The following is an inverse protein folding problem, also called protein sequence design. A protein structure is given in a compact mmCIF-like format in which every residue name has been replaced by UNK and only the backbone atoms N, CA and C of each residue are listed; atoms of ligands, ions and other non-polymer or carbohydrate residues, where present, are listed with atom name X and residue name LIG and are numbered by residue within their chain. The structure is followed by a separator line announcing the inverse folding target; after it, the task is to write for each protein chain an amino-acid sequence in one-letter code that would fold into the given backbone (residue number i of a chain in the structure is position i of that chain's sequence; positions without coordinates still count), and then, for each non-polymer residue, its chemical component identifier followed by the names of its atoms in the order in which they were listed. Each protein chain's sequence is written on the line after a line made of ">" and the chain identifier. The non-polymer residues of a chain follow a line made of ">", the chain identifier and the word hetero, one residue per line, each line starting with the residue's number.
data_IF_074049987827
#
_entry.id   IF_074049987827
#
_cell.length_a   1.000
_cell.length_b   1.000
_cell.length_c   1.000
_cell.angle_alpha   90.00
_cell.angle_beta   90.00
_cell.angle_gamma   90.00
#
_symmetry.space_group_name_H-M   'P 1'
#
loop_
_entity.id
_entity.type
_entity.pdbx_description
1 polymer ?
#
# COMPACT_ATOMS: atom_id res chain seq x y z
N UNK A 1 -16.08 -7.86 -19.28
CA UNK A 1 -14.67 -6.78 -19.27
C UNK A 1 -14.19 -7.72 -19.74
N UNK A 2 -13.09 -7.69 -20.95
CA UNK A 2 -11.99 -8.29 -21.54
C UNK A 2 -11.05 -8.17 -20.34
N UNK A 3 -10.59 -9.00 -19.70
CA UNK A 3 -9.37 -9.06 -18.30
C UNK A 3 -8.30 -8.72 -19.26
N UNK A 4 -7.94 -7.18 -19.48
CA UNK A 4 -6.28 -7.32 -20.12
C UNK A 4 -5.10 -8.34 -19.69
N UNK A 5 -4.79 -9.35 -19.74
CA UNK A 5 -3.97 -10.17 -19.36
C UNK A 5 -2.81 -9.31 -19.90
N UNK A 6 -2.03 -8.42 -18.41
CA UNK A 6 -0.66 -8.38 -18.68
C UNK A 6 0.26 -9.21 -17.88
N UNK A 7 1.30 -9.23 -18.99
CA UNK A 7 2.33 -10.05 -18.42
C UNK A 7 2.93 -9.77 -17.47
N UNK A 8 3.58 -10.70 -16.95
CA UNK A 8 4.57 -10.71 -15.33
C UNK A 8 5.81 -10.91 -16.02
N UNK A 9 6.24 -9.18 -15.28
CA UNK A 9 7.59 -9.08 -15.99
C UNK A 9 8.62 -8.86 -14.53
N UNK A 10 7.83 -9.39 -13.07
CA UNK A 10 9.00 -9.11 -12.05
C UNK A 10 8.90 -10.86 -11.69
N UNK A 11 10.06 -10.94 -11.37
CA UNK A 11 10.20 -12.23 -10.57
C UNK A 11 10.18 -11.90 -8.71
N UNK A 12 8.59 -13.11 -8.40
CA UNK A 12 8.35 -12.82 -6.73
C UNK A 12 9.48 -13.59 -6.35
N UNK A 13 9.97 -12.92 -4.97
CA UNK A 13 11.42 -13.58 -3.94
C UNK A 13 11.07 -14.90 -3.77
N UNK A 14 11.90 -16.02 -3.48
CA UNK A 14 11.57 -17.01 -2.15
C UNK A 14 11.83 -16.16 -0.58
N UNK A 15 10.29 -16.11 0.09
CA UNK A 15 10.14 -15.26 1.39
C UNK A 15 10.54 -16.25 2.52
N UNK A 16 10.71 -17.83 2.39
CA UNK A 16 10.80 -18.48 3.07
C UNK A 16 11.98 -18.73 4.00
N UNK A 17 12.83 -17.75 3.42
CA UNK A 17 14.18 -17.78 4.45
C UNK A 17 13.80 -16.61 5.69
N UNK A 18 12.83 -16.06 5.72
CA UNK A 18 12.30 -14.63 6.75
C UNK A 18 11.15 -15.79 7.39
N UNK A 19 10.69 -16.87 7.43
CA UNK A 19 9.97 -17.19 8.50
C UNK A 19 9.68 -17.42 9.68
N UNK A 20 10.93 -17.41 10.26
CA UNK A 20 11.57 -17.72 11.19
C UNK A 20 11.64 -15.86 11.66
N UNK A 21 10.41 -15.65 12.83
CA UNK A 21 10.52 -14.40 13.79
C UNK A 21 11.40 -14.40 14.65
N UNK A 22 11.73 -12.93 15.43
CA UNK A 22 11.60 -12.46 16.68
C UNK A 22 11.12 -12.08 17.25
N UNK A 23 9.81 -12.12 17.00
CA UNK A 23 8.46 -11.65 17.71
C UNK A 23 7.56 -13.09 17.96
N UNK A 24 7.67 -13.67 16.98
CA UNK A 24 6.59 -14.91 17.50
C UNK A 24 5.81 -14.87 16.97
N UNK A 25 5.71 -13.80 15.67
CA UNK A 25 4.96 -14.02 14.53
C UNK A 25 5.28 -14.12 13.21
N UNK A 26 5.37 -15.31 12.56
CA UNK A 26 5.73 -15.88 11.46
C UNK A 26 5.75 -14.94 10.35
N UNK A 27 7.09 -14.47 9.54
CA UNK A 27 6.69 -13.27 8.72
C UNK A 27 7.00 -12.13 8.97
N UNK A 28 7.28 -11.62 10.30
CA UNK A 28 7.60 -10.76 10.97
C UNK A 28 8.99 -10.71 11.43
N UNK A 29 9.98 -9.71 11.43
CA UNK A 29 11.09 -9.31 12.37
C UNK A 29 11.06 -7.90 12.21
N UNK A 30 11.82 -7.75 13.88
CA UNK A 30 11.51 -6.09 14.22
C UNK A 30 13.57 -6.15 14.76
N UNK A 31 14.10 -5.18 14.25
CA UNK A 31 15.09 -4.94 14.47
C UNK A 31 15.31 -3.73 15.33
N UNK A 32 15.51 -3.82 16.71
CA UNK A 32 15.93 -2.80 17.80
C UNK A 32 17.83 -2.57 18.14
N UNK A 33 17.48 -0.60 17.52
CA UNK A 33 18.49 -0.34 18.09
C UNK A 33 19.14 -0.21 19.09
N UNK A 34 18.13 -0.45 20.45
CA UNK A 34 18.57 -0.38 21.82
C UNK A 34 18.36 1.14 22.09
N UNK A 35 18.33 2.09 20.87
CA UNK A 35 18.14 3.80 21.46
C UNK A 35 16.63 4.04 21.44
N UNK A 36 16.50 5.30 22.20
CA UNK A 36 15.00 5.81 21.64
C UNK A 36 15.00 6.15 20.52
N UNK A 37 14.05 6.38 19.82
CA UNK A 37 12.83 6.42 18.59
C UNK A 37 11.76 5.85 17.98
N UNK A 38 11.52 6.45 17.24
CA UNK A 38 9.86 5.52 16.62
C UNK A 38 9.74 4.27 16.52
N UNK A 39 9.13 3.61 16.93
CA UNK A 39 8.78 2.23 15.99
C UNK A 39 8.08 2.25 14.12
N UNK A 40 8.92 1.81 13.49
CA UNK A 40 8.73 1.54 12.08
C UNK A 40 8.31 0.30 11.83
N UNK A 41 7.13 0.26 11.15
CA UNK A 41 7.12 -0.75 10.25
C UNK A 41 6.58 -0.75 8.28
N UNK A 42 7.14 -1.43 7.67
CA UNK A 42 6.81 -1.64 6.16
C UNK A 42 6.55 -3.03 6.16
N UNK A 43 5.12 -2.94 5.25
CA UNK A 43 4.42 -3.88 5.20
C UNK A 43 4.31 -4.44 3.73
N UNK A 44 4.97 -5.90 3.21
CA UNK A 44 4.66 -5.97 1.81
C UNK A 44 3.66 -7.25 1.83
N UNK A 45 2.94 -7.62 0.78
CA UNK A 45 2.00 -8.93 0.66
C UNK A 45 0.85 -8.34 1.68
N UNK A 46 0.40 -7.57 1.52
CA UNK A 46 -0.92 -7.11 1.98
C UNK A 46 -2.07 -7.98 0.99
N UNK A 47 -1.93 -8.02 -0.54
CA UNK A 47 -1.96 -8.82 -1.63
C UNK A 47 -1.58 -9.74 -2.12
N UNK A 48 -1.62 -11.16 -2.25
CA UNK A 48 -0.46 -12.12 -2.48
C UNK A 48 0.48 -11.69 -4.03
N UNK A 49 -0.59 -11.20 -4.86
CA UNK A 49 -0.06 -10.92 -6.07
C UNK A 49 0.58 -9.85 -6.19
N UNK A 50 0.65 -9.06 -5.10
CA UNK A 50 1.21 -7.57 -5.30
C UNK A 50 2.52 -7.52 -4.66
N UNK A 51 3.66 -8.05 -5.56
CA UNK A 51 4.78 -9.20 -5.15
C UNK A 51 6.02 -8.02 -5.64
N UNK A 52 5.44 -6.42 -5.48
CA UNK A 52 6.56 -5.61 -5.37
C UNK A 52 7.23 -5.39 -4.60
N UNK A 53 6.22 -5.11 -3.12
CA UNK A 53 7.00 -5.23 -1.97
C UNK A 53 7.65 -6.20 -1.44
N UNK A 54 7.29 -7.61 -1.46
CA UNK A 54 8.23 -8.82 -1.21
C UNK A 54 9.45 -7.97 -1.77
N UNK A 55 9.78 -7.75 -3.30
CA UNK A 55 10.88 -7.47 -3.64
C UNK A 55 11.60 -6.46 -3.21
N UNK A 56 11.05 -5.48 -2.55
CA UNK A 56 11.82 -4.24 -1.83
C UNK A 56 11.68 -5.05 -0.39
N UNK A 57 11.33 -5.43 0.48
CA UNK A 57 12.13 -6.06 1.67
C UNK A 57 12.90 -6.93 1.66
N UNK A 58 12.98 -8.14 0.58
CA UNK A 58 13.60 -9.55 0.43
C UNK A 58 15.14 -8.27 0.12
N UNK A 59 14.99 -7.08 -0.85
CA UNK A 59 16.55 -6.66 -1.12
C UNK A 59 16.72 -6.29 0.14
N UNK A 60 15.87 -4.85 0.88
CA UNK A 60 16.16 -4.62 2.31
C UNK A 60 17.00 -5.60 3.37
N UNK A 61 16.40 -6.44 3.31
CA UNK A 61 16.98 -7.65 4.36
C UNK A 61 17.89 -8.31 3.77
N UNK A 62 18.38 -8.42 2.87
CA UNK A 62 19.76 -9.24 1.86
C UNK A 62 20.65 -8.06 2.11
N UNK A 63 20.41 -6.46 2.10
CA UNK A 63 21.71 -5.44 2.06
C UNK A 63 21.72 -5.40 3.30
N UNK A 64 21.14 -5.80 4.40
CA UNK A 64 21.59 -5.72 6.35
C UNK A 64 20.33 -4.25 6.73
N UNK A 65 20.10 -4.15 6.09
CA UNK A 65 18.99 -2.98 6.99
C UNK A 65 19.13 -3.15 8.44
N UNK A 66 19.46 -1.56 9.22
CA UNK A 66 19.32 -2.10 10.67
C UNK A 66 18.89 -0.51 10.96
N UNK A 67 18.22 -0.46 11.67
CA UNK A 67 17.77 1.20 12.59
C UNK A 67 19.29 1.99 13.20
N UNK A 68 19.37 2.42 13.51
CA UNK A 68 20.15 3.82 13.33
C UNK A 68 19.37 4.23 15.23
N UNK A 69 18.47 4.29 15.39
CA UNK A 69 17.82 4.69 16.61
C UNK A 69 15.89 4.72 16.27
N UNK A 70 15.25 4.20 17.54
CA UNK A 70 13.98 3.24 17.24
C UNK A 70 13.84 1.63 16.47
N UNK A 71 13.10 1.48 16.44
CA UNK A 71 12.65 -0.14 15.60
C UNK A 71 11.98 -0.05 14.62
N UNK A 72 12.75 -1.13 13.46
CA UNK A 72 12.46 -1.03 12.77
C UNK A 72 11.59 -2.77 12.29
N UNK A 73 10.46 -2.90 11.70
CA UNK A 73 9.80 -4.38 11.66
C UNK A 73 9.44 -4.05 10.38
N UNK A 74 9.93 -4.95 9.65
CA UNK A 74 9.43 -5.59 7.93
C UNK A 74 8.94 -6.82 8.30
N UNK A 75 7.72 -6.96 7.55
CA UNK A 75 6.65 -7.76 7.49
C UNK A 75 6.16 -8.48 6.10
N UNK A 76 6.17 -9.75 5.60
CA UNK A 76 5.31 -10.37 4.90
C UNK A 76 3.87 -10.91 5.41
N UNK A 77 2.91 -9.84 4.89
CA UNK A 77 1.73 -9.74 5.86
C UNK A 77 0.73 -10.84 5.54
N UNK A 78 0.46 -11.04 4.76
CA UNK A 78 -0.20 -12.44 3.95
C UNK A 78 0.25 -13.55 3.18
N UNK A 79 1.47 -13.87 3.61
CA UNK A 79 2.18 -14.92 3.18
C UNK A 79 1.50 -16.29 2.68
N UNK A 80 0.47 -16.70 2.89
CA UNK A 80 -0.79 -17.38 3.13
C UNK A 80 -0.94 -17.36 1.42
N UNK A 81 -1.62 -16.04 0.90
CA UNK A 81 -2.03 -15.73 -0.03
C UNK A 81 -0.66 -15.50 -1.18
N UNK A 82 0.42 -14.72 -0.86
CA UNK A 82 1.72 -14.94 -1.16
C UNK A 82 2.22 -16.14 -1.72
N UNK A 83 2.18 -17.45 -0.76
CA UNK A 83 2.77 -18.98 -1.02
C UNK A 83 1.37 -19.03 -2.37
N UNK A 84 0.28 -18.67 -2.68
CA UNK A 84 -0.11 -19.57 -3.79
C UNK A 84 0.23 -18.68 -5.16
N UNK A 85 1.35 -17.64 -5.72
CA UNK A 85 1.30 -17.34 -6.57
C UNK A 85 1.91 -17.72 -7.50
N UNK A 86 1.25 -17.51 -8.70
CA UNK A 86 1.41 -18.48 -10.43
C UNK A 86 1.44 -17.31 -10.89
N UNK A 87 2.29 -17.42 -12.08
CA UNK A 87 2.47 -16.06 -13.15
C UNK A 87 1.65 -15.93 -13.99
N UNK A 88 1.51 -17.80 -14.15
CA UNK A 88 0.59 -18.01 -15.72
C UNK A 88 -1.16 -17.34 -15.00
N UNK A 89 -1.39 -17.04 -13.70
CA UNK A 89 -2.49 -16.85 -13.17
C UNK A 89 -2.77 -15.91 -11.53
N UNK A 90 -1.74 -14.70 -11.99
CA UNK A 90 -1.17 -13.96 -11.14
C UNK A 90 -2.67 -13.16 -9.98
N UNK A 91 -3.53 -13.19 -10.81
CA UNK A 91 -4.64 -12.70 -10.02
C UNK A 91 -5.34 -13.32 -8.75
N UNK A 92 -4.87 -14.82 -9.27
CA UNK A 92 -5.52 -15.36 -8.37
C UNK A 92 -5.38 -15.53 -7.00
N UNK A 93 -4.07 -15.19 -6.47
CA UNK A 93 -3.24 -15.31 -5.37
C UNK A 93 -3.00 -13.92 -4.66
N UNK A 94 -4.49 -13.09 -5.20
CA UNK A 94 -4.78 -11.75 -4.55
C UNK A 94 -4.98 -11.91 -2.53
N UNK A 95 -5.98 -13.29 -2.30
CA UNK A 95 -6.26 -13.32 -0.89
C UNK A 95 -6.42 -14.99 -0.77
N UNK A 96 -6.74 -15.57 0.35
CA UNK A 96 -7.24 -16.89 0.32
C UNK A 96 -8.91 -16.90 0.19
N UNK A 97 -9.48 -16.22 1.43
CA UNK A 97 -10.89 -15.95 1.66
C UNK A 97 -11.05 -14.80 1.55
N UNK A 98 -10.92 -13.68 1.70
CA UNK A 98 -10.89 -12.29 1.74
C UNK A 98 -10.23 -11.14 1.46
N UNK A 99 -10.60 -10.16 0.99
CA UNK A 99 -9.53 -9.06 0.89
C UNK A 99 -9.13 -8.31 1.99
N UNK A 100 -7.79 -8.83 2.67
CA UNK A 100 -7.11 -8.27 3.98
C UNK A 100 -7.11 -7.28 3.90
N UNK A 101 -7.57 -6.37 3.30
CA UNK A 101 -7.14 -4.46 3.18
C UNK A 101 -9.01 -3.99 3.56
N UNK A 102 -9.65 -5.30 3.99
CA UNK A 102 -11.09 -4.69 4.43
C UNK A 102 -11.57 -5.40 5.74
N UNK A 103 -10.38 -6.26 6.40
CA UNK A 103 -11.07 -6.93 7.88
C UNK A 103 -10.78 -6.10 8.81
N UNK A 104 -9.46 -5.07 8.81
CA UNK A 104 -9.55 -3.60 10.02
C UNK A 104 -10.48 -3.03 10.52
N UNK A 105 -11.98 -4.15 10.71
CA UNK A 105 -13.03 -3.21 11.23
C UNK A 105 -12.58 -3.92 12.73
N UNK A 106 -12.79 -3.12 13.56
CA UNK A 106 -12.98 -3.69 15.16
C UNK A 106 -13.59 -4.91 15.85
N UNK A 107 -15.02 -4.81 15.22
CA UNK A 107 -16.03 -5.74 15.47
C UNK A 107 -15.56 -7.01 14.77
N UNK A 108 -15.13 -6.69 13.62
CA UNK A 108 -14.51 -8.01 12.73
C UNK A 108 -13.44 -8.92 13.28
N UNK A 109 -12.56 -7.94 13.75
CA UNK A 109 -11.41 -8.57 14.84
C UNK A 109 -11.43 -8.96 15.81
N UNK A 110 -12.61 -8.67 16.78
CA UNK A 110 -13.11 -9.30 18.23
C UNK A 110 -14.19 -10.21 17.80
N UNK A 111 -14.86 -10.58 16.84
CA UNK A 111 -15.59 -11.34 16.41
C UNK A 111 -15.05 -12.72 16.18
N UNK A 112 -15.88 -13.96 15.68
CA UNK A 112 -16.12 -15.04 15.92
C UNK A 112 -15.47 -15.21 14.39
N UNK A 113 -15.79 -15.28 13.38
CA UNK A 113 -15.34 -15.31 12.21
C UNK A 113 -14.16 -15.78 12.16
N UNK A 114 -13.28 -16.53 11.07
CA UNK A 114 -12.34 -17.84 11.02
C UNK A 114 -11.49 -17.36 9.75
N UNK A 115 -11.65 -16.63 8.50
CA UNK A 115 -10.76 -16.30 7.16
C UNK A 115 -9.87 -16.29 7.56
N UNK A 116 -8.53 -16.81 7.11
CA UNK A 116 -7.43 -17.01 6.41
C UNK A 116 -6.81 -15.24 7.04
N UNK A 117 -7.24 -15.05 6.46
CA UNK A 117 -6.88 -13.20 6.57
C UNK A 117 -7.55 -12.26 7.68
N UNK A 118 -8.59 -12.64 8.38
CA UNK A 118 -8.82 -12.42 10.05
C UNK A 118 -8.28 -12.93 10.70
N UNK A 119 -7.83 -14.23 10.74
CA UNK A 119 -7.08 -15.16 11.72
C UNK A 119 -5.37 -14.18 11.97
N UNK A 120 -5.28 -13.79 10.41
CA UNK A 120 -3.79 -13.33 10.56
C UNK A 120 -3.91 -11.85 10.64
N UNK A 121 -4.69 -11.09 10.73
CA UNK A 121 -4.87 -10.22 10.96
C UNK A 121 -5.10 -9.68 12.63
N UNK A 122 -5.66 -10.81 13.13
CA UNK A 122 -5.59 -10.82 14.79
C UNK A 122 -4.47 -11.22 15.73
N UNK A 123 -3.27 -12.28 14.71
CA UNK A 123 -1.98 -12.23 14.89
C UNK A 123 -1.24 -11.24 14.94
N UNK A 124 -1.58 -10.21 13.81
CA UNK A 124 -0.55 -8.87 13.40
C UNK A 124 -1.28 -7.87 14.30
N UNK A 125 -2.47 -7.88 15.08
CA UNK A 125 -3.17 -7.07 15.34
C UNK A 125 -2.03 -5.79 16.14
N UNK A 126 -1.51 -7.04 17.34
CA UNK A 126 -0.76 -6.48 18.59
C UNK A 126 0.47 -5.55 18.74
N UNK A 127 1.02 -6.39 17.22
CA UNK A 127 2.28 -5.63 16.46
C UNK A 127 1.60 -4.07 16.05
N UNK A 128 0.82 -3.81 15.11
CA UNK A 128 0.08 -3.10 14.76
C UNK A 128 0.21 -1.97 15.78
N UNK A 129 -0.12 -2.08 17.13
CA UNK A 129 -0.66 -1.70 18.38
C UNK A 129 0.51 -0.53 19.02
N UNK A 130 1.31 -1.37 18.83
CA UNK A 130 3.34 -0.58 19.02
C UNK A 130 3.74 0.42 17.95
N UNK A 131 3.60 0.15 16.71
CA UNK A 131 3.82 1.16 15.66
C UNK A 131 3.27 2.21 15.68
N UNK A 132 4.65 3.17 15.56
CA UNK A 132 3.96 4.64 15.31
C UNK A 132 3.88 4.95 13.93
N UNK A 133 4.57 4.54 13.10
CA UNK A 133 5.03 4.86 11.48
C UNK A 133 4.89 3.83 10.45
N UNK A 134 3.51 3.51 9.50
CA UNK A 134 3.30 2.40 8.75
C UNK A 134 3.37 2.80 7.70
N UNK A 135 4.18 2.09 6.72
CA UNK A 135 3.97 2.02 5.12
C UNK A 135 3.43 0.45 5.04
N UNK A 136 2.59 0.45 4.46
CA UNK A 136 1.95 -0.41 3.59
C UNK A 136 2.40 -0.70 2.28
N UNK A 137 2.48 -1.77 1.75
CA UNK A 137 3.28 -1.57 0.31
C UNK A 137 2.11 -2.29 -0.90
N UNK A 138 1.43 -1.25 -1.50
CA UNK A 138 0.78 -2.39 -2.45
C UNK A 138 1.19 -1.24 -4.31
N UNK A 139 0.62 -2.49 -5.68
CA UNK A 139 0.16 -2.06 -6.42
C UNK A 139 -1.26 -2.40 -7.17
N UNK A 140 -1.53 -1.87 -8.38
CA UNK A 140 -3.08 -1.51 -9.04
C UNK A 140 -2.70 -2.67 -10.24
N UNK A 141 -4.45 -3.12 -10.15
CA UNK A 141 -4.00 -4.03 -11.04
C UNK A 141 -4.35 -3.23 -12.61
N UNK A 142 -4.30 -1.99 -12.79
CA UNK A 142 -4.46 -1.53 -14.13
C UNK A 142 -3.52 -0.33 -13.99
N UNK A 143 -3.05 0.05 -15.32
CA UNK A 143 -1.89 0.84 -15.29
C UNK A 143 -2.62 2.47 -14.66
N UNK A 144 -2.00 2.98 -13.62
CA UNK A 144 -1.44 3.90 -13.14
C UNK A 144 -0.12 5.11 -12.93
N UNK A 145 -0.09 5.51 -12.54
CA UNK A 145 1.13 6.72 -12.22
C UNK A 145 1.36 6.05 -10.54
N UNK A 146 2.29 5.54 -9.89
CA UNK A 146 2.84 5.23 -8.80
C UNK A 146 2.05 6.64 -8.04
N UNK A 147 1.43 6.50 -6.84
CA UNK A 147 0.54 7.38 -5.44
C UNK A 147 0.81 6.95 -4.40
N UNK A 148 0.86 7.55 -3.94
CA UNK A 148 0.90 7.21 -1.47
C UNK A 148 -0.89 7.74 -1.85
N UNK A 149 -1.48 6.96 -0.74
CA UNK A 149 -2.29 7.13 -0.22
C UNK A 149 -2.16 7.64 0.99
N UNK A 150 -2.92 8.04 1.65
CA UNK A 150 -3.66 8.71 2.91
C UNK A 150 -4.41 8.87 3.64
N UNK A 151 -5.92 8.58 4.80
CA UNK A 151 -6.89 9.00 5.19
C UNK A 151 -7.28 10.76 4.94
N UNK A 152 -6.13 11.49 5.41
CA UNK A 152 -6.28 12.50 5.09
C UNK A 152 -6.27 13.76 6.67
N UNK A 153 -5.81 13.04 7.37
CA UNK A 153 -5.66 13.64 8.56
C UNK A 153 -4.60 14.65 9.04
N UNK A 154 -4.26 15.31 9.33
CA UNK A 154 -3.58 16.67 9.71
C UNK A 154 -2.10 16.08 9.88
N UNK A 155 -2.01 15.27 10.65
CA UNK A 155 -0.92 14.33 10.89
C UNK A 155 -0.25 13.63 9.72
N UNK A 156 -1.19 13.11 8.94
CA UNK A 156 -0.84 12.55 8.10
C UNK A 156 -0.18 13.20 6.90
N UNK A 157 -1.05 14.12 6.47
CA UNK A 157 -0.42 15.33 5.52
C UNK A 157 1.19 15.97 5.73
N UNK A 158 0.72 16.35 6.86
CA UNK A 158 2.73 16.89 7.09
C UNK A 158 3.78 15.71 6.90
N UNK A 159 3.45 14.29 7.58
CA UNK A 159 3.90 13.29 7.36
C UNK A 159 4.57 13.06 5.86
N UNK A 160 3.01 12.86 4.69
CA UNK A 160 3.82 12.30 3.90
C UNK A 160 4.04 13.55 2.66
N UNK A 161 3.83 14.38 3.23
CA UNK A 161 5.21 15.53 2.68
C UNK A 161 6.64 15.41 2.94
N UNK A 162 6.55 15.33 4.33
CA UNK A 162 7.95 14.61 4.04
C UNK A 162 8.75 13.53 3.50
N UNK A 163 7.88 12.52 3.46
CA UNK A 163 8.27 11.41 2.73
C UNK A 163 8.32 11.81 0.80
N UNK A 164 7.49 12.38 0.66
CA UNK A 164 7.55 13.16 -0.68
C UNK A 164 8.35 12.25 -1.94
N UNK A 165 7.44 11.50 -1.97
CA UNK A 165 7.39 10.13 -2.87
C UNK A 165 6.51 8.67 -3.01
N UNK A 166 5.91 8.50 -3.91
CA UNK A 166 5.98 8.59 -5.17
C UNK A 166 5.22 10.25 -5.69
N UNK A 167 5.37 10.56 -6.38
CA UNK A 167 4.94 12.45 -7.42
C UNK A 167 3.43 12.63 -7.16
N UNK A 168 3.04 11.60 -6.60
CA UNK A 168 1.42 11.63 -6.51
C UNK A 168 1.01 11.35 -4.91
N UNK A 169 0.27 12.43 -4.35
CA UNK A 169 -0.36 11.69 -2.62
C UNK A 169 -1.87 12.05 -3.25
N UNK A 170 -2.92 11.15 -2.37
CA UNK A 170 -4.02 11.02 -2.48
C UNK A 170 -4.29 10.89 -1.27
N UNK A 171 -5.54 11.88 -0.80
CA UNK A 171 -5.62 12.09 0.73
C UNK A 171 -6.98 12.16 0.74
N UNK A 172 -7.72 10.94 1.45
CA UNK A 172 -8.84 10.79 1.91
C UNK A 172 -9.36 9.35 1.74
N UNK A 173 -10.75 8.99 2.05
CA UNK A 173 -11.38 7.71 2.16
C UNK A 173 -11.93 7.39 1.17
N UNK A 174 -11.76 6.54 0.11
CA UNK A 174 -12.37 6.01 -1.11
C UNK A 174 -13.75 4.94 -0.92
N UNK A 175 -13.12 4.48 0.45
CA UNK A 175 -13.97 3.23 0.25
C UNK A 175 -15.29 3.15 1.15
N UNK A 176 -16.07 2.35 0.59
CA UNK A 176 -17.71 2.17 1.39
C UNK A 176 -17.73 1.19 1.80
N UNK A 177 -17.13 -0.28 2.02
CA UNK A 177 -16.90 -1.60 2.60
C UNK A 177 -15.75 -1.61 3.08
N UNK A 178 -16.06 -2.14 4.22
CA UNK A 178 -14.59 -2.54 5.19
C UNK A 178 -13.87 -1.34 5.24
N UNK A 179 -12.49 -1.76 5.86
CA UNK A 179 -11.86 -0.83 6.62
C UNK A 179 -10.44 -1.64 5.92
N UNK A 180 -9.67 -0.33 5.56
CA UNK A 180 -7.99 -0.70 5.02
C UNK A 180 -7.18 -0.51 6.37
N UNK A 181 -6.16 -1.23 6.26
CA UNK A 181 -5.23 -1.76 7.20
C UNK A 181 -4.65 0.07 7.58
N UNK A 182 -4.86 0.99 6.63
CA UNK A 182 -4.29 2.58 7.14
C UNK A 182 -5.41 3.25 8.18
N UNK A 183 -6.81 2.67 7.73
CA UNK A 183 -8.01 3.23 8.74
C UNK A 183 -8.10 2.49 9.76
N UNK A 184 -7.47 1.70 10.38
CA UNK A 184 -7.72 0.96 11.31
C UNK A 184 -7.20 1.79 12.57
N UNK A 185 -8.10 1.44 13.49
CA UNK A 185 -8.48 2.73 14.72
C UNK A 185 -6.96 3.24 15.17
N UNK A 186 -5.42 2.78 15.34
CA UNK A 186 -4.52 3.37 16.26
C UNK A 186 -4.11 4.55 14.96
N UNK A 187 -3.46 4.21 14.06
CA UNK A 187 -3.53 4.83 12.67
C UNK A 187 -4.52 5.94 12.22
N UNK A 188 -5.88 5.82 12.54
CA UNK A 188 -7.27 6.58 11.86
C UNK A 188 -7.68 7.43 13.28
N UNK A 189 -6.79 7.64 14.41
CA UNK A 189 -7.17 8.52 15.44
C UNK A 189 -6.26 9.79 15.56
N UNK A 190 -6.95 11.05 15.77
CA UNK A 190 -6.70 11.94 15.33
C UNK A 190 -5.74 12.69 17.16
N UNK A 191 -6.29 11.77 17.91
CA UNK A 191 -5.68 11.89 19.57
C UNK A 191 -4.15 11.50 19.51
N UNK A 192 -3.87 10.64 18.96
CA UNK A 192 -2.13 10.39 18.94
C UNK A 192 -1.71 10.57 17.23
N UNK A 193 -0.20 10.08 17.82
CA UNK A 193 0.66 10.65 16.43
C UNK A 193 0.99 9.81 15.64
N UNK A 194 0.27 8.72 15.83
CA UNK A 194 0.75 7.23 14.75
C UNK A 194 0.22 7.70 13.35
N UNK A 195 1.05 7.28 12.48
CA UNK A 195 0.84 7.13 11.07
C UNK A 195 0.85 6.17 10.41
N UNK A 196 0.00 5.97 9.21
CA UNK A 196 -0.28 4.68 8.28
C UNK A 196 -0.44 5.27 6.82
N UNK A 197 0.81 5.21 6.21
CA UNK A 197 0.84 5.18 4.58
C UNK A 197 0.71 4.14 3.96
N UNK A 198 -0.20 4.62 2.96
CA UNK A 198 -0.17 3.19 1.42
C UNK A 198 0.35 3.65 0.28
N UNK A 199 1.42 2.82 0.12
CA UNK A 199 1.52 3.19 -1.89
C UNK A 199 1.70 2.32 -2.31
N UNK A 200 0.71 3.01 -3.95
CA UNK A 200 0.61 2.43 -4.60
C UNK A 200 1.73 2.40 -5.64
N UNK A 201 2.26 1.18 -5.92
CA UNK A 201 3.74 1.48 -6.89
C UNK A 201 3.65 1.76 -8.64
N UNK A 202 2.90 1.46 -8.98
CA UNK A 202 2.53 1.17 -10.12
C UNK A 202 1.22 0.13 -10.64
N UNK A 203 1.60 -0.47 -12.25
CA UNK A 203 0.80 -2.28 -12.62
C UNK A 203 1.35 -2.93 -11.66
N UNK A 204 1.05 -4.12 -10.93
CA UNK A 204 1.12 -4.78 -10.51
C UNK A 204 2.78 -6.00 -10.68
N UNK A 205 2.50 -6.37 -11.95
CA UNK A 205 3.67 -6.85 -12.68
C UNK A 205 4.39 -5.89 -13.55
N UNK A 206 4.45 -5.05 -13.95
CA UNK A 206 5.43 -3.46 -14.29
C UNK A 206 6.56 -4.05 -13.70
N UNK A 207 7.70 -3.76 -14.75
CA UNK A 207 9.29 -4.24 -14.47
C UNK A 207 9.85 -3.12 -13.61
N UNK A 208 8.95 -1.85 -13.54
CA UNK A 208 9.64 -1.13 -12.45
C UNK A 208 8.65 -0.82 -11.27
N UNK A 209 7.90 -1.35 -10.72
CA UNK A 209 6.96 -1.30 -9.42
C UNK A 209 7.62 -1.93 -8.51
N UNK A 210 9.12 -3.35 -9.08
CA UNK A 210 9.95 -2.98 -7.95
C UNK A 210 11.15 -2.40 -7.20
N UNK A 211 11.10 -1.32 -8.31
CA UNK A 211 12.35 -0.05 -8.09
C UNK A 211 11.34 1.04 -7.33
N UNK A 212 10.14 1.11 -7.91
CA UNK A 212 9.22 2.41 -7.16
C UNK A 212 8.86 1.53 -5.74
N UNK A 213 8.61 0.39 -5.18
CA UNK A 213 8.60 0.19 -4.00
C UNK A 213 9.58 0.26 -3.10
N UNK A 214 10.97 -0.21 -3.59
CA UNK A 214 12.32 0.16 -2.68
C UNK A 214 12.69 1.54 -2.49
N UNK A 215 12.50 2.68 -3.81
CA UNK A 215 12.60 3.84 -3.67
C UNK A 215 11.53 4.70 -2.50
N UNK A 216 10.58 4.03 -2.57
CA UNK A 216 9.04 4.44 -1.61
C UNK A 216 9.47 4.01 -0.06
N UNK A 217 9.88 2.68 0.25
CA UNK A 217 10.32 2.59 1.06
C UNK A 217 11.80 3.09 2.03
N UNK A 218 12.69 3.55 1.24
CA UNK A 218 13.48 4.32 1.39
C UNK A 218 13.34 5.51 1.81
N UNK A 219 12.72 6.68 1.09
CA UNK A 219 11.58 7.65 1.29
C UNK A 219 10.89 7.87 2.43
N UNK A 220 10.12 6.85 3.07
CA UNK A 220 9.61 6.66 3.77
C UNK A 220 10.69 6.31 5.04
N UNK A 221 11.88 5.49 5.11
CA UNK A 221 12.71 5.23 6.00
C UNK A 221 13.58 6.48 6.68
N UNK A 222 13.59 7.07 5.37
CA UNK A 222 14.47 8.72 5.48
C UNK A 222 13.56 9.77 6.58
N UNK A 223 12.61 9.77 6.17
CA UNK A 223 11.57 10.59 6.68
C UNK A 223 11.24 10.44 8.49
N UNK A 224 11.30 9.10 8.51
CA UNK A 224 11.28 8.41 9.94
C UNK A 224 12.29 8.58 10.54
N UNK A 225 13.71 8.90 9.96
CA UNK A 225 15.41 9.05 10.64
C UNK A 225 15.86 7.77 11.39
N UNK A 226 15.25 6.77 10.85
CA UNK A 226 15.32 5.16 12.05
C UNK A 226 16.15 4.62 11.06
N UNK A 227 16.79 4.86 10.27
CA UNK A 227 18.18 4.21 8.91
C UNK A 227 19.47 5.32 8.73
N UNK A 228 20.36 4.82 8.64
CA UNK A 228 21.59 5.24 8.20
C UNK A 228 21.25 6.53 6.57
N UNK A 229 21.65 7.74 6.76
CA UNK A 229 21.03 8.01 5.20
C UNK A 229 22.08 7.82 4.43
N UNK A 230 23.31 7.40 4.76
CA UNK A 230 24.39 6.57 3.64
C UNK A 230 23.86 5.70 2.86
N UNK A 231 23.27 4.46 4.01
CA UNK A 231 22.56 3.12 3.45
C UNK A 231 21.32 3.22 2.65
N UNK A 232 20.73 4.60 2.73
CA UNK A 232 19.42 5.41 2.15
C UNK A 232 20.11 5.59 0.58
N UNK A 233 20.83 6.81 1.39
CA UNK A 233 21.34 7.07 -0.46
C UNK A 233 21.57 6.48 -1.19
N UNK A 234 22.85 5.25 -0.62
CA UNK A 234 23.78 4.25 -1.96
C UNK A 234 22.63 3.28 -2.65
N UNK A 235 21.54 3.35 -2.54
CA UNK A 235 20.53 2.47 -2.60
C UNK A 235 19.09 3.36 -3.52
N UNK A 236 19.04 4.50 -3.56
CA UNK A 236 18.02 4.87 -4.16
C UNK A 236 18.00 4.66 -5.62
N UNK A 237 17.37 4.68 -6.62
CA UNK A 237 17.49 4.81 -7.91
C UNK A 237 17.85 6.21 -8.34
N UNK A 238 18.42 6.73 -9.37
CA UNK A 238 19.10 7.82 -9.80
C UNK A 238 17.72 8.46 -10.12
N UNK A 239 16.71 8.15 -10.79
CA UNK A 239 15.18 9.10 -10.52
C UNK A 239 14.75 9.80 -9.42
N UNK A 240 15.15 8.54 -8.52
CA UNK A 240 14.44 9.02 -6.75
C UNK A 240 15.40 10.01 -6.11
N UNK A 241 16.41 9.76 -6.50
CA UNK A 241 17.25 11.14 -5.79
C UNK A 241 17.24 12.28 -5.31
N UNK A 242 16.20 13.09 -6.06
CA UNK A 242 15.91 14.17 -6.46
C UNK A 242 14.14 14.50 -6.85
N UNK A 243 13.15 13.76 -6.22
CA UNK A 243 12.24 13.63 -6.76
C UNK A 243 11.04 14.98 -7.22
N UNK A 244 11.84 16.15 -7.14
CA UNK A 244 10.81 17.18 -6.88
C UNK A 244 9.62 17.08 -5.68
N UNK A 245 8.69 18.22 -6.22
CA UNK A 245 7.83 18.50 -4.93
C UNK A 245 6.23 17.31 -5.33
N UNK A 246 6.09 16.48 -4.73
CA UNK A 246 4.68 15.80 -4.70
C UNK A 246 3.80 16.82 -4.43
N UNK A 247 2.37 16.08 -5.19
CA UNK A 247 1.59 16.84 -5.92
C UNK A 247 0.01 16.12 -5.21
N UNK A 248 -0.10 16.91 -4.24
CA UNK A 248 -1.25 16.96 -3.32
C UNK A 248 -2.73 17.09 -3.84
N UNK A 249 -3.42 15.71 -4.04
CA UNK A 249 -4.94 15.55 -4.31
C UNK A 249 -6.14 15.04 -3.43
N UNK A 250 -7.27 15.58 -2.97
CA UNK A 250 -8.09 15.57 -2.27
C UNK A 250 -9.27 14.13 -2.87
N UNK A 251 -9.12 13.08 -2.53
CA UNK A 251 -10.78 12.38 -2.89
C UNK A 251 -11.88 12.69 -2.23
N UNK A 252 -12.48 13.26 -3.24
CA UNK A 252 -14.01 14.36 -3.16
C UNK A 252 -15.74 13.06 -3.43
N UNK A 253 -15.30 12.00 -4.02
CA UNK A 253 -15.74 11.46 -4.22
C UNK A 253 -15.66 10.19 -4.53
N UNK A 254 -15.89 8.73 -3.92
CA UNK A 254 -16.08 7.37 -4.47
C UNK A 254 -17.07 6.69 -5.02
N UNK A 255 -17.03 6.10 -6.37
CA UNK A 255 -18.09 5.71 -7.04
C UNK A 255 -17.76 4.14 -7.04
N UNK A 256 -18.54 3.38 -6.81
CA UNK A 256 -18.78 2.05 -6.25
C UNK A 256 -20.03 1.32 -7.25
N UNK A 257 -19.58 0.34 -8.22
CA UNK A 257 -20.21 0.13 -9.13
C UNK A 257 -21.55 -0.81 -8.47
N UNK A 258 -22.79 -0.35 -8.97
CA UNK A 258 -24.29 -0.83 -7.76
C UNK A 258 -24.94 -2.09 -8.62
N UNK A 259 -24.10 -2.25 -9.75
CA UNK A 259 -24.65 -3.41 -10.72
C UNK A 259 -23.71 -4.18 -11.47
N UNK A 260 -23.78 -5.41 -12.14
CA UNK A 260 -22.66 -6.16 -12.87
C UNK A 260 -22.62 -5.34 -14.18
N UNK A 261 -23.09 -4.29 -14.56
CA UNK A 261 -23.16 -3.86 -15.93
C UNK A 261 -22.77 -2.60 -15.86
N UNK A 262 -22.21 -2.68 -15.14
CA UNK A 262 -20.95 -1.00 -15.01
C UNK A 262 -20.03 -1.16 -16.38
N UNK A 263 -19.83 0.08 -16.70
CA UNK A 263 -18.62 -0.16 -18.37
C UNK A 263 -18.25 1.49 -18.03
N UNK A 264 -17.02 1.53 -18.50
CA UNK A 264 -16.63 3.42 -18.46
C UNK A 264 -16.81 3.23 -20.47
N UNK A 265 -16.89 4.47 -20.33
CA UNK A 265 -16.90 4.99 -21.86
C UNK A 265 -16.05 5.01 -22.59
N UNK A 266 -14.75 5.00 -22.17
CA UNK A 266 -13.34 4.83 -23.10
C UNK A 266 -12.10 4.30 -21.88
N UNK A 267 -11.64 3.83 -22.58
CA UNK A 267 -10.43 3.09 -21.87
C UNK A 267 -9.53 4.05 -21.17
N UNK A 268 -10.24 4.69 -19.68
CA UNK A 268 -9.64 5.48 -18.93
C UNK A 268 -8.08 4.89 -18.61
N UNK A 269 -6.82 5.62 -18.52
CA UNK A 269 -6.19 4.90 -17.09
C UNK A 269 -5.75 6.52 -15.63
N UNK A 270 -5.28 5.41 -15.03
CA UNK A 270 -5.51 6.01 -13.72
C UNK A 270 -4.54 7.38 -13.85
N UNK A 271 -5.12 8.21 -12.90
CA UNK A 271 -4.57 9.49 -12.81
C UNK A 271 -5.02 10.70 -13.65
N UNK A 272 -5.72 10.27 -14.76
CA UNK A 272 -6.35 10.84 -16.05
C UNK A 272 -7.07 12.45 -15.68
N UNK A 273 -6.45 13.42 -16.02
CA UNK A 273 -7.89 14.56 -15.77
C UNK A 273 -8.21 14.53 -16.81
N UNK A 274 -9.69 14.68 -16.26
CA UNK A 274 -11.34 14.88 -17.12
C UNK A 274 -11.51 16.48 -17.18
N UNK A 275 -11.14 17.48 -18.08
CA UNK A 275 -10.98 18.82 -18.32
C UNK A 275 -13.13 19.56 -17.72
N UNK A 276 -14.09 18.71 -18.23
CA UNK A 276 -14.91 19.29 -18.09
C UNK A 276 -15.78 18.92 -16.81
N UNK A 277 -16.72 19.60 -15.97
CA UNK A 277 -17.72 19.04 -15.07
C UNK A 277 -18.70 18.76 -16.33
N UNK A 278 -19.65 17.63 -15.71
CA UNK A 278 -21.17 16.81 -16.80
C UNK A 278 -19.94 15.74 -17.41
N UNK A 279 -18.92 15.77 -18.19
CA UNK A 279 -18.28 14.61 -18.84
C UNK A 279 -18.84 13.37 -18.36
N UNK A 280 -19.48 12.54 -19.11
CA UNK A 280 -19.91 11.08 -19.07
C UNK A 280 -18.72 10.31 -19.16
N UNK A 281 -18.21 9.51 -17.94
CA UNK A 281 -17.51 8.72 -17.83
C UNK A 281 -17.49 7.13 -17.70
N UNK A 282 -18.71 6.97 -17.17
CA UNK A 282 -18.98 5.80 -17.21
C UNK A 282 -20.93 5.73 -17.48
N UNK A 283 -21.11 4.65 -17.27
CA UNK A 283 -22.58 3.92 -17.31
C UNK A 283 -22.73 2.50 -16.02
N UNK A 284 -23.71 2.71 -15.29
CA UNK A 284 -24.14 1.66 -14.73
C UNK A 284 -25.35 1.02 -14.35
N UNK A 285 -25.81 0.02 -14.62
CA UNK A 285 -26.95 -0.10 -14.91
C UNK A 285 -28.18 0.75 -15.38
N UNK A 286 -27.51 1.46 -16.53
CA UNK A 286 -28.73 2.40 -17.43
C UNK A 286 -28.37 3.90 -16.75
N UNK A 287 -27.66 3.82 -15.50
CA UNK A 287 -27.53 5.34 -14.99
C UNK A 287 -26.25 6.03 -15.51
N UNK A 288 -25.86 6.82 -16.28
CA UNK A 288 -25.06 8.04 -16.60
C UNK A 288 -23.71 8.20 -15.39
N UNK A 289 -22.60 7.88 -15.45
CA UNK A 289 -21.81 8.65 -14.50
C UNK A 289 -20.58 9.28 -14.89
N UNK A 290 -21.32 10.79 -14.17
CA UNK A 290 -20.56 12.00 -14.84
C UNK A 290 -19.33 12.75 -13.75
N UNK A 291 -18.37 13.47 -14.30
CA UNK A 291 -17.87 14.15 -13.61
C UNK A 291 -18.51 15.14 -12.81
N UNK A 292 -17.79 15.38 -11.37
CA UNK A 292 -18.80 16.38 -10.54
C UNK A 292 -18.62 17.64 -11.01
N UNK A 293 -16.66 18.04 -11.57
CA UNK A 293 -16.51 19.49 -11.46
C UNK A 293 -15.46 19.55 -12.44
N UNK A 294 -15.05 20.72 -12.91
CA UNK A 294 -13.33 20.56 -13.62
C UNK A 294 -12.26 20.26 -13.31
N UNK A 295 -12.05 19.73 -14.17
CA UNK A 295 -10.14 19.08 -13.77
C UNK A 295 -10.61 18.11 -12.90
N UNK A 296 -11.25 17.65 -13.04
CA UNK A 296 -11.32 16.03 -12.08
C UNK A 296 -10.40 14.87 -12.44
N UNK A 297 -9.52 14.41 -11.51
CA UNK A 297 -8.77 13.25 -11.73
C UNK A 297 -9.19 12.54 -11.34
N UNK A 298 -9.68 11.39 -12.26
CA UNK A 298 -10.00 9.65 -11.86
C UNK A 298 -8.94 8.76 -11.60
N UNK A 299 -8.95 8.42 -10.11
CA UNK A 299 -8.24 7.42 -9.30
C UNK A 299 -8.82 5.89 -10.08
N UNK A 300 -8.31 5.28 -10.39
CA UNK A 300 -8.90 3.67 -10.61
C UNK A 300 -8.17 2.73 -10.75
#
# INVERSE_FOLDING_TARGET
>A
MVSEKFTVELKAPDIEPYRESNIGVEFVTTFDSGKSGPHVMINAVTHGNEICGAIALDRLLKDGIRPVNGKLTLAFVNHLAYSTFDPSAPSLSRFIDEDFNRVWVEDRLDGLEKTSELQRARELRPVYDEIDLLLDIHSMGTFSKPLMICNGLPKEREFVTKVNFPAYIMCGSGHVVGKRLIEYTPFNDTRNSKVGLLVECGQHWASDTGVVALDTALHFLRACKVVDPNFIHDRLSPSAQDPGPAEVWNVTHGITASTDNFQFCEPFVGMEIIEKEGTKIAQDGGKDIRTPYDNCLLMM
#
